data_IF_412111637539
#
_entry.id   IF_412111637539
#
_cell.length_a   1.000
_cell.length_b   1.000
_cell.length_c   1.000
_cell.angle_alpha   90.00
_cell.angle_beta   90.00
_cell.angle_gamma   90.00
#
_symmetry.space_group_name_H-M   'P 1'
#
loop_
_entity.id
_entity.type
_entity.pdbx_description
1 polymer ?
#
# COMPACT_ATOMS: atom_id res chain seq x y z
N UNK A 1 -14.67 -5.88 -13.35
CA UNK A 1 -13.79 -6.98 -12.12
C UNK A 1 -12.73 -6.17 -11.79
N UNK A 2 -13.08 -6.75 -10.10
CA UNK A 2 -11.86 -6.52 -8.81
C UNK A 2 -10.36 -7.58 -9.84
N UNK A 3 -9.71 -7.13 -10.34
CA UNK A 3 -8.75 -8.17 -10.73
C UNK A 3 -8.13 -8.84 -9.34
N UNK A 4 -7.93 -9.82 -8.79
CA UNK A 4 -6.89 -10.12 -7.98
C UNK A 4 -6.17 -9.50 -7.56
N UNK A 5 -6.15 -9.04 -6.06
CA UNK A 5 -5.05 -8.29 -5.93
C UNK A 5 -3.63 -9.26 -6.00
N UNK A 6 -2.74 -8.41 -6.60
CA UNK A 6 -1.19 -8.48 -7.07
C UNK A 6 -0.41 -8.39 -5.81
N UNK A 7 0.10 -9.27 -5.58
CA UNK A 7 1.24 -9.09 -4.24
C UNK A 7 1.99 -8.17 -4.44
N UNK A 8 3.00 -8.24 -5.42
CA UNK A 8 3.36 -7.43 -6.12
C UNK A 8 3.14 -6.07 -6.14
N UNK A 9 2.19 -5.42 -6.36
CA UNK A 9 1.28 -4.35 -6.42
C UNK A 9 1.14 -4.08 -5.42
N UNK A 10 0.69 -5.06 -3.93
CA UNK A 10 0.27 -4.51 -2.93
C UNK A 10 1.82 -3.88 -1.90
N UNK A 11 3.02 -4.54 -2.23
CA UNK A 11 4.63 -4.35 -1.77
C UNK A 11 4.86 -2.97 -2.43
N UNK A 12 4.51 -3.02 -3.93
CA UNK A 12 4.75 -1.63 -4.41
C UNK A 12 4.21 -0.37 -4.02
N UNK A 13 2.81 -0.31 -3.40
CA UNK A 13 2.10 0.67 -2.73
C UNK A 13 2.75 1.00 -1.50
N UNK A 14 2.96 -0.47 -0.39
CA UNK A 14 3.64 -0.14 0.47
C UNK A 14 4.92 0.49 0.80
N UNK A 15 5.90 0.35 0.07
CA UNK A 15 6.87 1.27 -0.17
C UNK A 15 6.80 2.48 -0.57
N UNK A 16 6.00 2.85 -1.58
CA UNK A 16 5.78 4.42 -1.96
C UNK A 16 5.00 5.07 -0.58
N UNK A 17 4.01 4.13 0.08
CA UNK A 17 3.48 4.68 1.44
C UNK A 17 4.45 5.04 2.72
N UNK A 18 5.11 4.23 2.69
CA UNK A 18 6.23 4.25 3.31
C UNK A 18 7.11 5.56 2.84
N UNK A 19 7.66 5.84 2.12
CA UNK A 19 8.54 6.96 1.94
C UNK A 19 7.59 8.08 2.09
N UNK A 20 6.20 8.28 1.94
CA UNK A 20 5.23 9.34 2.10
C UNK A 20 5.57 9.83 3.45
N UNK A 21 4.67 8.34 4.48
CA UNK A 21 4.15 8.66 5.69
C UNK A 21 5.22 8.06 7.11
N UNK A 22 6.32 7.48 6.68
CA UNK A 22 7.51 6.97 7.07
C UNK A 22 6.76 5.93 8.19
N UNK A 23 7.57 4.97 8.89
CA UNK A 23 6.86 3.35 9.22
C UNK A 23 5.78 3.80 10.37
N UNK A 24 5.85 4.71 11.58
CA UNK A 24 4.38 4.93 12.01
C UNK A 24 3.38 5.52 11.14
N UNK A 25 3.13 5.83 10.28
CA UNK A 25 2.14 6.70 9.04
C UNK A 25 1.94 5.80 8.28
N UNK A 26 2.55 3.78 8.53
CA UNK A 26 2.18 2.96 7.38
C UNK A 26 1.27 1.89 8.45
N UNK A 27 -0.12 2.21 7.94
CA UNK A 27 -1.00 1.38 8.24
C UNK A 27 -1.60 0.51 7.34
N UNK A 28 -2.70 -0.49 7.20
CA UNK A 28 -2.95 -1.30 5.97
C UNK A 28 -4.29 -0.74 5.92
N UNK A 29 -5.22 0.30 6.72
CA UNK A 29 -6.05 1.42 6.39
C UNK A 29 -5.78 2.17 5.07
N UNK A 30 -4.12 3.21 5.31
CA UNK A 30 -4.46 4.00 4.25
C UNK A 30 -3.47 3.16 3.61
N UNK A 31 -3.03 2.03 3.23
CA UNK A 31 -2.29 0.97 2.30
C UNK A 31 -3.94 0.62 1.14
N UNK A 32 -4.68 0.39 2.05
CA UNK A 32 -6.03 -0.23 0.97
C UNK A 32 -6.41 0.91 0.24
N UNK A 33 -6.68 2.70 1.28
CA UNK A 33 -6.69 3.43 0.30
C UNK A 33 -6.07 4.05 -0.77
N UNK A 34 -4.63 3.35 -1.07
CA UNK A 34 -3.82 3.89 -1.91
C UNK A 34 -3.95 3.19 -3.05
N UNK A 35 -4.42 1.87 -2.73
CA UNK A 35 -4.34 0.43 -3.87
C UNK A 35 -5.97 0.68 -4.61
#
# INVERSE_FOLDING_TARGET
>A
MMSRLDKSKVINSALELLNEVGIEGLTTRKLAQKL
#
